data_IF_900760931372
#
_entry.id   IF_900760931372
#
_cell.length_a   1.000
_cell.length_b   1.000
_cell.length_c   1.000
_cell.angle_alpha   90.00
_cell.angle_beta   90.00
_cell.angle_gamma   90.00
#
_symmetry.space_group_name_H-M   'P 1'
#
loop_
_entity.id
_entity.type
_entity.pdbx_description
1 polymer ?
#
# COMPACT_ATOMS: atom_id res chain seq x y z
N UNK A 1 -26.68 -12.85 3.63
CA UNK A 1 -25.44 -11.72 3.31
C UNK A 1 -25.32 -11.31 2.23
N UNK A 2 -25.90 -9.77 1.99
CA UNK A 2 -26.21 -9.29 0.79
C UNK A 2 -25.04 -8.78 0.36
N UNK A 3 -24.25 -9.46 -0.97
CA UNK A 3 -23.04 -9.40 -1.43
C UNK A 3 -22.83 -8.19 -2.08
N UNK A 4 -22.68 -7.15 -2.28
CA UNK A 4 -22.41 -6.17 -3.24
C UNK A 4 -21.67 -7.31 -4.33
N UNK A 5 -22.58 -6.95 -5.39
CA UNK A 5 -22.08 -7.47 -6.94
C UNK A 5 -22.07 -6.41 -8.05
N UNK A 6 -23.05 -5.30 -8.09
CA UNK A 6 -23.09 -4.35 -9.31
C UNK A 6 -22.89 -3.04 -8.39
N UNK A 7 -22.57 -1.69 -8.93
CA UNK A 7 -23.17 -0.60 -8.49
C UNK A 7 -24.20 0.11 -10.22
N UNK A 8 -25.04 0.37 -9.17
CA UNK A 8 -26.77 0.75 -10.23
C UNK A 8 -26.39 2.61 -9.83
N UNK A 9 -26.37 3.71 -11.13
CA UNK A 9 -26.11 4.39 -10.84
C UNK A 9 -27.53 4.92 -11.59
N UNK A 10 -28.38 5.80 -11.07
CA UNK A 10 -29.19 6.75 -11.16
C UNK A 10 -29.13 7.96 -11.62
N UNK A 11 -29.54 8.66 -12.59
CA UNK A 11 -29.11 10.31 -12.19
C UNK A 11 -30.21 10.66 -13.11
N UNK A 12 -30.92 11.84 -12.69
CA UNK A 12 -32.01 12.79 -13.70
C UNK A 12 -31.57 13.91 -14.27
N UNK A 13 -31.13 14.63 -15.42
CA UNK A 13 -30.60 15.89 -15.54
C UNK A 13 -31.88 16.62 -15.95
N UNK A 14 -31.99 17.33 -15.34
CA UNK A 14 -33.27 18.67 -15.62
C UNK A 14 -32.35 19.39 -16.67
N UNK A 15 -32.95 19.49 -18.42
CA UNK A 15 -32.34 20.27 -19.01
C UNK A 15 -33.29 21.55 -19.19
N UNK A 16 -34.45 21.90 -18.64
CA UNK A 16 -35.45 22.75 -18.41
C UNK A 16 -36.88 22.26 -17.44
N UNK A 17 -37.24 23.40 -16.91
CA UNK A 17 -38.34 22.88 -15.96
C UNK A 17 -39.64 21.94 -16.50
N UNK A 18 -39.62 21.45 -17.47
CA UNK A 18 -40.58 20.64 -17.81
C UNK A 18 -39.84 19.26 -18.93
N UNK A 19 -38.31 19.41 -19.07
CA UNK A 19 -38.13 18.15 -19.92
C UNK A 19 -36.60 18.08 -18.81
N UNK A 20 -36.41 16.30 -18.84
CA UNK A 20 -35.57 15.79 -17.90
C UNK A 20 -35.39 14.87 -18.38
N UNK A 21 -34.24 13.91 -18.82
CA UNK A 21 -33.42 12.73 -19.54
C UNK A 21 -33.44 12.18 -17.98
N UNK A 22 -33.45 10.80 -18.02
CA UNK A 22 -33.19 10.05 -16.58
C UNK A 22 -31.73 8.94 -17.78
N UNK A 23 -30.97 8.88 -16.56
CA UNK A 23 -30.03 8.00 -17.35
C UNK A 23 -29.77 7.18 -15.89
N UNK A 24 -29.89 5.79 -16.74
CA UNK A 24 -29.89 4.37 -15.67
C UNK A 24 -28.52 3.63 -16.22
N UNK A 25 -28.08 3.15 -15.43
CA UNK A 25 -26.58 3.28 -15.85
C UNK A 25 -25.90 1.83 -14.79
N UNK A 26 -25.81 0.26 -15.16
CA UNK A 26 -25.61 -1.00 -14.45
C UNK A 26 -24.08 -1.59 -14.20
N UNK A 27 -23.26 -1.17 -13.79
CA UNK A 27 -21.99 -1.54 -14.35
C UNK A 27 -21.87 -2.81 -13.52
N UNK A 28 -21.22 -3.61 -13.85
CA UNK A 28 -20.87 -5.02 -13.02
C UNK A 28 -19.89 -4.83 -12.01
N UNK A 29 -19.61 -5.20 -10.70
CA UNK A 29 -18.40 -5.14 -10.05
C UNK A 29 -17.07 -6.63 -10.75
N UNK A 30 -17.69 -7.48 -10.74
CA UNK A 30 -17.31 -8.71 -11.27
C UNK A 30 -17.38 -8.78 -12.42
N UNK A 31 -16.34 -8.86 -13.11
CA UNK A 31 -16.57 -9.43 -14.86
C UNK A 31 -16.28 -10.83 -14.76
N UNK A 32 -16.13 -12.02 -13.97
CA UNK A 32 -15.83 -13.03 -13.31
C UNK A 32 -15.45 -13.40 -12.25
N UNK A 33 -14.99 -14.92 -11.95
CA UNK A 33 -14.55 -15.55 -11.23
C UNK A 33 -13.84 -17.03 -12.05
N UNK A 34 -12.76 -17.44 -11.27
CA UNK A 34 -12.25 -18.81 -11.69
C UNK A 34 -11.61 -19.28 -10.12
N UNK A 35 -12.17 -21.01 -9.90
CA UNK A 35 -11.34 -21.50 -8.68
C UNK A 35 -10.63 -22.51 -9.42
N UNK A 36 -9.29 -22.50 -9.13
CA UNK A 36 -7.96 -23.38 -9.58
C UNK A 36 -7.33 -23.94 -8.54
N UNK A 37 -7.16 -25.41 -8.27
CA UNK A 37 -5.95 -25.19 -7.69
C UNK A 37 -6.08 -24.63 -5.56
N UNK A 38 -7.09 -24.54 -5.61
CA UNK A 38 -7.18 -23.31 -4.41
C UNK A 38 -7.20 -22.42 -4.52
N UNK A 39 -6.78 -21.78 -5.35
CA UNK A 39 -6.59 -20.19 -5.84
C UNK A 39 -8.16 -19.70 -6.44
N UNK A 40 -8.70 -18.68 -5.87
CA UNK A 40 -9.58 -17.66 -6.31
C UNK A 40 -9.42 -16.70 -7.40
N UNK A 41 -9.38 -16.47 -8.41
CA UNK A 41 -8.98 -15.19 -9.59
C UNK A 41 -10.52 -14.79 -9.82
N UNK A 42 -10.28 -13.30 -9.25
CA UNK A 42 -11.85 -12.45 -9.48
C UNK A 42 -11.02 -11.63 -10.47
N UNK A 43 -11.96 -11.20 -11.06
CA UNK A 43 -12.00 -10.63 -12.63
C UNK A 43 -12.55 -8.90 -12.22
N UNK A 44 -11.68 -8.28 -12.33
CA UNK A 44 -12.47 -6.79 -12.03
C UNK A 44 -12.83 -6.31 -13.56
N UNK A 45 -14.19 -5.13 -13.35
CA UNK A 45 -14.42 -4.59 -14.29
C UNK A 45 -13.76 -3.14 -14.46
N UNK A 46 -12.88 -3.07 -15.22
CA UNK A 46 -11.87 -2.19 -15.83
C UNK A 46 -12.48 -0.89 -15.77
N UNK A 47 -13.92 -1.04 -16.20
CA UNK A 47 -14.46 0.63 -16.15
C UNK A 47 -14.48 1.37 -14.97
N UNK A 48 -14.73 0.30 -13.84
CA UNK A 48 -14.64 0.80 -12.56
C UNK A 48 -13.37 1.20 -12.29
N UNK A 49 -12.69 2.71 -11.70
CA UNK A 49 -11.86 2.83 -10.86
C UNK A 49 -11.64 2.01 -9.71
N UNK A 50 -10.95 0.90 -9.53
CA UNK A 50 -10.53 0.46 -8.35
C UNK A 50 -9.62 0.55 -7.27
N UNK A 51 -8.93 2.41 -7.09
CA UNK A 51 -7.87 2.39 -6.67
C UNK A 51 -8.44 2.66 -5.17
N UNK A 52 -9.92 2.75 -4.99
CA UNK A 52 -10.47 2.99 -3.73
C UNK A 52 -10.13 1.50 -2.39
N UNK A 53 -10.75 0.33 -3.54
CA UNK A 53 -10.15 -0.75 -2.50
C UNK A 53 -8.68 -1.56 -3.01
N UNK A 54 -8.10 -0.72 -3.63
CA UNK A 54 -6.91 -1.63 -3.96
C UNK A 54 -5.77 -0.57 -2.88
N UNK A 55 -6.13 0.09 -2.09
CA UNK A 55 -5.53 1.46 -1.28
C UNK A 55 -4.65 -0.36 0.30
N UNK A 56 -5.88 -1.16 0.49
CA UNK A 56 -5.65 -1.78 1.01
C UNK A 56 -5.11 -3.61 0.93
N UNK A 57 -4.74 -3.54 -0.37
CA UNK A 57 -4.36 -4.73 -0.95
C UNK A 57 -2.51 -4.28 -1.51
N UNK A 58 -1.76 -5.51 -1.10
CA UNK A 58 -0.86 -5.61 -1.43
C UNK A 58 -0.44 -6.49 -2.96
N UNK A 59 -0.33 -5.32 -3.97
CA UNK A 59 -0.02 -6.19 -5.39
C UNK A 59 1.66 -7.28 -5.07
N UNK A 60 1.09 -8.37 -5.45
CA UNK A 60 2.04 -9.18 -5.69
C UNK A 60 2.22 -9.52 -7.15
N UNK A 61 3.23 -10.01 -7.81
CA UNK A 61 3.68 -10.97 -8.75
C UNK A 61 2.56 -12.30 -8.95
N UNK A 62 2.28 -12.26 -9.78
CA UNK A 62 1.11 -13.54 -9.93
C UNK A 62 1.48 -14.86 -9.92
N UNK A 63 3.44 -14.85 -9.88
CA UNK A 63 3.69 -16.35 -9.23
C UNK A 63 3.89 -16.54 -7.78
N UNK A 64 3.57 -15.34 -7.24
CA UNK A 64 3.08 -15.53 -5.39
C UNK A 64 2.36 -16.83 -4.85
N UNK A 65 1.14 -16.95 -5.60
CA UNK A 65 0.59 -18.51 -4.98
C UNK A 65 1.35 -19.55 -5.88
N UNK A 66 2.43 -19.28 -6.14
CA UNK A 66 2.91 -21.28 -6.72
C UNK A 66 4.22 -21.42 -5.75
N UNK A 67 4.79 -20.61 -4.80
CA UNK A 67 5.48 -20.23 -4.19
C UNK A 67 5.51 -21.26 -3.29
N UNK A 68 6.64 -21.76 -2.37
CA UNK A 68 6.87 -22.29 -0.95
C UNK A 68 6.60 -21.30 0.24
N UNK A 69 6.05 -21.63 1.23
CA UNK A 69 5.39 -20.41 2.29
C UNK A 69 6.76 -19.52 2.93
N UNK A 70 7.50 -20.07 2.70
CA UNK A 70 9.16 -18.59 2.83
C UNK A 70 9.11 -18.25 2.20
N UNK A 71 9.60 -18.82 0.74
CA UNK A 71 9.40 -17.73 -0.49
C UNK A 71 8.18 -16.49 -0.59
N UNK A 72 7.05 -17.13 -0.31
CA UNK A 72 5.52 -16.24 -0.25
C UNK A 72 6.29 -15.23 0.65
N UNK A 73 6.43 -15.72 1.80
CA UNK A 73 6.36 -14.67 3.02
C UNK A 73 7.48 -13.77 3.03
N UNK A 74 8.27 -14.32 2.12
CA UNK A 74 9.72 -12.99 1.81
C UNK A 74 9.29 -12.46 0.73
N UNK A 75 8.35 -12.66 -0.27
CA UNK A 75 7.66 -12.09 -1.06
C UNK A 75 6.87 -11.01 -0.67
N UNK A 76 6.05 -11.51 -0.10
CA UNK A 76 5.03 -10.24 0.93
C UNK A 76 5.52 -9.60 1.44
N UNK A 77 6.44 -9.84 2.29
CA UNK A 77 7.39 -8.90 2.92
C UNK A 77 8.59 -7.91 2.01
N UNK A 78 8.54 -7.98 1.29
CA UNK A 78 9.31 -7.31 -0.27
C UNK A 78 8.45 -6.55 -0.50
N UNK A 79 6.95 -7.09 -1.15
CA UNK A 79 6.36 -6.00 -1.20
C UNK A 79 5.42 -4.65 -0.63
N UNK A 80 5.55 -5.24 0.61
CA UNK A 80 5.00 -4.62 1.61
C UNK A 80 6.41 -3.64 1.80
N UNK A 81 6.99 -3.71 1.73
CA UNK A 81 8.58 -2.65 2.34
C UNK A 81 8.40 -2.16 0.86
N UNK A 82 8.11 -2.12 -0.15
CA UNK A 82 8.63 -1.61 -1.25
C UNK A 82 7.52 -0.47 -1.62
N UNK A 83 6.16 -0.55 -0.88
CA UNK A 83 5.23 0.46 -0.52
C UNK A 83 5.75 1.57 0.22
N UNK A 84 6.75 1.10 1.20
CA UNK A 84 7.28 2.12 1.90
C UNK A 84 8.42 2.74 1.66
N UNK A 85 8.60 2.36 0.92
CA UNK A 85 10.28 2.66 0.08
C UNK A 85 10.40 2.82 -1.12
N UNK A 86 9.39 3.86 -1.91
CA UNK A 86 8.95 4.37 -2.82
C UNK A 86 9.67 5.39 -3.24
N UNK A 87 10.26 6.09 -2.66
CA UNK A 87 11.40 7.32 -3.01
C UNK A 87 12.93 6.88 -3.26
N UNK A 88 12.86 5.70 -2.11
CA UNK A 88 14.47 5.36 -2.53
C UNK A 88 14.39 4.09 -3.88
N UNK A 89 13.12 3.87 -4.60
CA UNK A 89 13.03 3.15 -5.56
C UNK A 89 12.76 4.19 -6.57
N UNK A 90 12.01 4.98 -6.63
CA UNK A 90 12.24 5.99 -7.46
C UNK A 90 13.61 6.83 -8.09
N UNK A 91 14.16 7.29 -6.87
CA UNK A 91 15.85 7.63 -7.21
C UNK A 91 17.00 6.92 -7.16
N UNK A 92 16.69 5.51 -6.63
CA UNK A 92 18.37 4.58 -6.93
C UNK A 92 17.54 3.57 -7.61
N UNK A 93 16.35 3.09 -8.20
CA UNK A 93 16.07 1.82 -7.95
C UNK A 93 15.84 0.69 -7.26
N UNK A 94 16.22 0.93 -6.03
CA UNK A 94 16.04 -0.27 -5.34
C UNK A 94 15.81 0.25 -3.92
N UNK A 95 15.97 -0.74 -2.91
CA UNK A 95 16.06 -0.72 -1.28
C UNK A 95 17.04 -1.90 -0.83
N UNK A 96 17.01 -1.90 0.54
CA UNK A 96 17.62 -2.75 1.40
C UNK A 96 17.23 -3.41 2.41
N UNK A 97 17.38 -4.76 2.35
CA UNK A 97 16.06 -5.52 3.90
C UNK A 97 17.16 -6.12 4.72
N UNK A 98 17.81 -5.53 5.90
CA UNK A 98 18.45 -6.56 6.44
C UNK A 98 18.58 -8.44 6.83
N UNK A 99 19.23 -9.17 6.94
CA UNK A 99 19.13 -10.52 7.04
C UNK A 99 18.41 -10.53 8.55
N UNK A 100 18.59 -9.96 9.24
CA UNK A 100 18.36 -9.76 10.69
C UNK A 100 16.68 -10.12 10.61
N UNK A 101 16.12 -8.96 9.69
CA UNK A 101 14.43 -8.64 9.74
C UNK A 101 14.26 -9.85 8.76
N UNK A 102 14.56 -10.74 7.70
CA UNK A 102 14.42 -11.80 6.99
C UNK A 102 14.30 -12.70 7.79
N UNK A 103 15.17 -12.97 9.06
CA UNK A 103 15.30 -14.28 9.84
C UNK A 103 13.77 -13.76 10.34
N UNK A 104 13.45 -12.84 11.06
CA UNK A 104 12.30 -12.90 12.07
C UNK A 104 11.36 -12.71 11.01
N UNK A 105 10.94 -12.03 9.98
CA UNK A 105 9.84 -12.25 9.21
C UNK A 105 9.48 -13.86 8.64
N UNK A 106 10.22 -14.75 8.12
CA UNK A 106 10.45 -16.07 8.02
C UNK A 106 10.42 -16.83 9.05
N UNK A 107 10.31 -16.13 10.33
CA UNK A 107 10.22 -17.01 12.16
C UNK A 107 10.98 -18.07 11.74
N UNK A 108 12.87 -17.60 11.49
CA UNK A 108 13.76 -18.87 11.52
C UNK A 108 14.08 -18.51 13.23
N UNK A 109 14.71 -19.69 13.41
CA UNK A 109 14.95 -19.64 14.99
C UNK A 109 16.85 -18.46 15.37
N UNK A 110 16.69 -18.31 16.70
CA UNK A 110 17.96 -17.58 16.60
C UNK A 110 18.64 -18.42 16.79
N UNK A 111 20.30 -17.61 16.52
CA UNK A 111 21.87 -18.23 16.23
C UNK A 111 22.04 -19.02 17.47
N UNK A 112 21.66 -18.44 18.97
CA UNK A 112 22.03 -18.38 20.20
C UNK A 112 21.60 -19.84 20.86
N UNK A 113 22.48 -20.85 20.93
CA UNK A 113 22.54 -22.11 21.64
C UNK A 113 21.80 -23.04 19.88
N UNK A 114 21.96 -22.99 19.15
CA UNK A 114 21.93 -23.47 17.73
C UNK A 114 22.94 -24.10 17.51
N UNK A 115 22.76 -25.36 17.35
CA UNK A 115 23.55 -26.40 16.82
C UNK A 115 24.27 -26.39 15.51
N UNK A 116 23.10 -25.90 14.61
CA UNK A 116 23.55 -26.22 12.75
C UNK A 116 23.03 -24.45 12.20
N UNK A 117 23.34 -23.57 12.86
CA UNK A 117 22.96 -22.40 12.09
C UNK A 117 23.09 -21.78 10.58
N UNK A 118 23.58 -22.85 10.00
CA UNK A 118 23.66 -22.86 8.19
C UNK A 118 22.51 -23.15 7.79
N UNK A 119 22.27 -24.13 8.29
CA UNK A 119 20.69 -25.38 7.66
C UNK A 119 19.77 -24.69 7.80
N UNK A 120 19.86 -23.68 9.60
CA UNK A 120 18.24 -23.38 9.93
C UNK A 120 18.42 -22.05 9.92
N UNK A 121 19.27 -21.01 9.16
CA UNK A 121 19.25 -19.81 9.29
C UNK A 121 19.73 -19.27 8.01
N UNK A 122 20.78 -19.35 7.48
CA UNK A 122 20.97 -18.79 5.94
C UNK A 122 20.87 -19.78 5.04
N UNK A 123 20.83 -21.25 5.34
CA UNK A 123 19.98 -21.94 3.97
C UNK A 123 18.60 -21.40 3.23
N UNK A 124 17.91 -21.56 4.60
CA UNK A 124 16.42 -21.51 4.42
C UNK A 124 16.25 -19.88 3.43
N UNK A 125 17.28 -18.61 4.15
CA UNK A 125 16.88 -17.32 3.44
C UNK A 125 17.68 -17.42 1.96
N UNK A 126 18.78 -17.89 1.73
CA UNK A 126 19.13 -18.27 -0.02
C UNK A 126 18.07 -19.24 -0.42
N UNK A 127 17.58 -20.33 0.01
CA UNK A 127 16.81 -21.32 -0.86
C UNK A 127 15.35 -20.21 -1.33
N UNK A 128 14.85 -19.43 -0.14
CA UNK A 128 13.74 -18.22 -0.09
C UNK A 128 13.81 -17.60 -1.28
N UNK A 129 15.59 -17.10 -1.60
CA UNK A 129 15.51 -16.01 -2.22
C UNK A 129 15.74 -16.63 -4.00
N UNK A 130 16.42 -17.79 -4.16
CA UNK A 130 16.69 -18.34 -5.52
C UNK A 130 15.59 -18.81 -5.78
N UNK A 131 14.18 -19.04 -5.50
CA UNK A 131 12.97 -19.68 -5.46
C UNK A 131 12.40 -18.64 -6.14
N UNK A 132 12.43 -17.44 -5.40
CA UNK A 132 11.99 -16.46 -6.02
C UNK A 132 12.26 -15.25 -7.39
N UNK A 133 13.91 -15.76 -7.59
CA UNK A 133 14.45 -15.31 -8.88
C UNK A 133 14.32 -16.44 -9.85
N UNK A 134 14.09 -17.69 -9.43
CA UNK A 134 13.58 -18.91 -10.59
C UNK A 134 12.65 -18.48 -10.65
N UNK A 135 11.25 -18.24 -10.07
CA UNK A 135 10.09 -18.44 -10.13
C UNK A 135 9.36 -16.98 -11.20
N UNK A 136 10.38 -16.30 -11.03
CA UNK A 136 10.55 -14.77 -11.50
C UNK A 136 11.01 -14.52 -12.79
N UNK A 137 12.20 -15.22 -13.56
CA UNK A 137 12.66 -15.60 -14.68
C UNK A 137 11.73 -16.41 -15.24
N UNK A 138 11.07 -17.45 -14.58
CA UNK A 138 10.65 -18.18 -15.52
C UNK A 138 9.12 -17.33 -15.62
N UNK A 139 8.45 -16.79 -15.29
CA UNK A 139 6.87 -16.40 -15.68
C UNK A 139 7.29 -14.53 -16.49
N UNK A 140 8.20 -13.89 -15.87
CA UNK A 140 8.48 -12.77 -16.42
C UNK A 140 9.46 -12.48 -17.34
N UNK A 141 10.28 -13.20 -17.73
CA UNK A 141 11.62 -13.51 -18.30
C UNK A 141 12.27 -11.73 -18.70
N UNK A 142 12.50 -11.02 -17.21
CA UNK A 142 13.37 -9.95 -17.38
C UNK A 142 14.02 -9.70 -15.93
N UNK A 143 14.55 -8.67 -15.84
CA UNK A 143 15.33 -8.56 -14.75
C UNK A 143 14.89 -6.90 -13.93
N UNK A 144 13.42 -6.59 -14.08
CA UNK A 144 12.46 -5.62 -13.04
C UNK A 144 12.43 -5.74 -11.90
N UNK A 145 12.46 -7.39 -11.35
CA UNK A 145 12.89 -7.57 -9.96
C UNK A 145 13.92 -8.38 -9.61
N UNK A 146 14.89 -8.00 -9.04
CA UNK A 146 16.10 -8.49 -8.75
C UNK A 146 16.32 -8.48 -7.43
N UNK A 147 17.19 -9.59 -6.60
CA UNK A 147 17.27 -10.10 -5.14
C UNK A 147 18.85 -10.20 -4.97
N UNK A 148 19.61 -9.02 -4.92
CA UNK A 148 21.13 -9.28 -4.58
C UNK A 148 21.51 -9.45 -2.92
N UNK A 149 21.57 -10.52 -2.36
CA UNK A 149 21.87 -10.86 -1.42
C UNK A 149 23.56 -9.55 -0.91
N UNK A 150 24.09 -9.13 -0.17
CA UNK A 150 25.43 -8.54 0.01
C UNK A 150 25.48 -8.95 1.38
N UNK A 151 26.94 -10.03 1.88
CA UNK A 151 26.81 -10.62 2.77
C UNK A 151 28.38 -10.68 2.43
N UNK A 152 29.22 -11.21 3.87
CA UNK A 152 30.16 -11.89 3.63
C UNK A 152 29.82 -13.53 3.82
N UNK A 153 30.28 -13.91 2.80
CA UNK A 153 30.23 -15.63 2.89
C UNK A 153 30.50 -16.04 3.95
N UNK A 154 31.55 -16.00 4.49
CA UNK A 154 32.53 -17.14 4.92
C UNK A 154 32.00 -16.84 6.94
N UNK A 155 31.25 -15.02 7.18
CA UNK A 155 31.72 -14.55 8.39
C UNK A 155 30.38 -15.42 9.23
N UNK A 156 31.12 -15.67 10.62
CA UNK A 156 29.52 -16.09 11.76
C UNK A 156 28.37 -16.03 11.46
N UNK A 157 27.87 -16.91 11.56
CA UNK A 157 26.32 -16.13 11.10
C UNK A 157 25.59 -14.85 12.12
N UNK A 158 25.94 -14.41 13.20
CA UNK A 158 25.91 -13.49 14.22
C UNK A 158 26.30 -12.20 13.02
N UNK A 159 27.33 -12.15 12.10
CA UNK A 159 27.85 -11.22 11.50
C UNK A 159 27.03 -11.30 10.16
N UNK A 160 26.73 -12.48 9.69
CA UNK A 160 25.72 -12.76 8.31
C UNK A 160 24.30 -11.93 8.62
N UNK A 161 23.79 -12.19 9.91
CA UNK A 161 22.63 -11.62 10.33
C UNK A 161 22.86 -10.03 10.12
N UNK A 162 23.98 -9.62 11.22
CA UNK A 162 23.90 -8.52 11.33
C UNK A 162 24.66 -6.95 10.77
N UNK A 163 25.49 -7.62 9.64
CA UNK A 163 26.04 -7.41 8.54
C UNK A 163 25.32 -7.38 7.10
N UNK A 164 25.21 -8.62 6.83
CA UNK A 164 23.97 -9.01 5.41
C UNK A 164 22.89 -8.35 5.65
N UNK A 165 22.51 -8.00 4.32
CA UNK A 165 21.58 -7.20 3.69
C UNK A 165 21.19 -7.79 2.22
N UNK A 166 20.07 -7.82 1.73
CA UNK A 166 19.06 -7.96 0.45
C UNK A 166 19.19 -6.66 -0.08
N UNK A 167 19.59 -6.62 -1.38
CA UNK A 167 19.68 -5.57 -2.17
C UNK A 167 18.26 -5.96 -3.40
N UNK A 168 16.93 -4.94 -3.17
CA UNK A 168 15.53 -5.35 -3.78
C UNK A 168 15.86 -4.59 -5.03
N UNK A 169 16.50 -4.51 -6.21
CA UNK A 169 16.12 -3.71 -7.45
C UNK A 169 14.39 -3.85 -7.83
N UNK A 170 13.60 -2.31 -7.72
CA UNK A 170 12.42 -2.94 -8.34
C UNK A 170 12.42 -1.82 -9.57
N UNK A 171 11.95 -2.35 -11.18
CA UNK A 171 12.59 -0.78 -11.65
C UNK A 171 11.11 -1.59 -13.02
N UNK A 172 10.89 -0.70 -13.95
CA UNK A 172 10.16 -1.06 -15.47
C UNK A 172 8.44 -0.85 -14.54
N UNK A 173 8.03 -2.38 -14.76
CA UNK A 173 6.47 -1.64 -14.67
C UNK A 173 5.97 -2.31 -13.09
N UNK A 174 6.81 -2.72 -12.90
CA UNK A 174 6.66 -3.37 -10.69
C UNK A 174 6.78 -2.10 -10.04
N UNK A 175 8.16 -1.20 -10.35
CA UNK A 175 8.40 0.60 -10.32
C UNK A 175 7.46 1.62 -10.31
N UNK A 176 6.80 1.50 -11.75
CA UNK A 176 5.76 2.41 -12.13
C UNK A 176 4.63 2.01 -11.49
N UNK A 177 4.06 1.01 -11.17
CA UNK A 177 2.93 0.63 -9.92
C UNK A 177 2.82 1.42 -8.92
N UNK A 178 4.00 1.13 -8.04
CA UNK A 178 4.06 1.17 -6.74
C UNK A 178 4.26 2.55 -6.96
N UNK A 179 4.90 3.48 -7.61
CA UNK A 179 5.13 5.08 -7.71
C UNK A 179 3.96 5.67 -8.08
N UNK A 180 3.19 5.33 -8.49
CA UNK A 180 1.65 5.81 -9.30
C UNK A 180 0.75 5.52 -8.31
N UNK A 181 0.58 4.49 -7.22
CA UNK A 181 -0.13 4.14 -6.12
C UNK A 181 0.28 5.41 -4.92
N UNK A 182 1.93 5.48 -5.06
CA UNK A 182 1.94 6.49 -4.14
C UNK A 182 2.02 7.51 -4.24
N UNK A 183 2.14 8.61 -5.64
CA UNK A 183 1.92 9.80 -5.81
C UNK A 183 0.34 9.98 -5.50
N UNK A 184 -0.66 9.36 -5.77
CA UNK A 184 -1.97 9.39 -5.65
C UNK A 184 -2.44 9.62 -4.24
N UNK A 185 -2.16 8.58 -3.63
CA UNK A 185 -2.17 8.56 -2.15
C UNK A 185 -1.81 10.10 -1.25
N UNK A 186 -0.51 10.31 -1.53
CA UNK A 186 0.02 11.58 -1.61
C UNK A 186 -0.67 12.94 -1.77
N UNK A 187 -1.53 13.01 -2.69
CA UNK A 187 -2.36 13.72 -3.43
C UNK A 187 -3.60 13.95 -2.90
N UNK A 188 -4.15 12.40 -2.04
CA UNK A 188 -4.92 12.75 -1.23
C UNK A 188 -5.03 13.10 0.03
N UNK A 189 -3.87 12.83 0.49
CA UNK A 189 -3.34 13.15 2.41
C UNK A 189 -3.27 14.75 2.35
N UNK A 190 -2.60 15.13 1.22
CA UNK A 190 -2.46 16.54 0.84
C UNK A 190 -3.50 17.44 0.75
N UNK A 191 -4.95 16.52 -0.08
CA UNK A 191 -6.13 17.41 -0.13
C UNK A 191 -6.96 17.43 1.28
N UNK A 192 -7.00 16.23 1.84
CA UNK A 192 -7.47 15.86 3.18
C UNK A 192 -6.37 17.00 4.24
N UNK A 193 -5.60 16.93 4.14
CA UNK A 193 -5.40 17.93 5.31
C UNK A 193 -5.48 19.73 4.89
N UNK A 194 -5.33 19.77 4.00
CA UNK A 194 -5.64 21.20 3.38
C UNK A 194 -7.66 21.43 3.86
N UNK A 195 -8.58 20.31 3.08
CA UNK A 195 -9.55 20.35 3.97
C UNK A 195 -9.40 20.28 5.15
N UNK A 196 -9.02 19.77 5.79
CA UNK A 196 -9.17 20.05 7.53
C UNK A 196 -8.50 21.06 7.96
N UNK A 197 -7.73 21.88 7.19
CA UNK A 197 -7.25 22.93 7.84
C UNK A 197 -8.35 24.23 7.52
N UNK A 198 -8.72 24.02 6.42
CA UNK A 198 -9.39 24.69 5.93
C UNK A 198 -10.87 25.10 7.11
N UNK A 199 -11.15 23.78 7.46
CA UNK A 199 -12.21 23.32 8.64
C UNK A 199 -11.89 24.16 9.55
N UNK A 200 -10.87 23.54 10.43
CA UNK A 200 -10.34 24.52 11.59
C UNK A 200 -9.97 25.88 11.40
N UNK A 201 -9.64 26.29 9.98
CA UNK A 201 -9.45 28.37 10.38
C UNK A 201 -11.22 28.64 10.19
N UNK A 202 -11.67 28.46 9.77
CA UNK A 202 -13.26 28.74 9.66
C UNK A 202 -13.91 28.41 11.09
N UNK A 203 -13.52 27.03 12.14
CA UNK A 203 -13.90 27.00 12.94
C UNK A 203 -13.63 28.41 13.81
N UNK A 204 -12.29 28.43 13.83
CA UNK A 204 -11.48 29.43 14.54
C UNK A 204 -12.25 30.68 14.39
N UNK A 205 -12.22 31.02 13.16
CA UNK A 205 -12.89 32.28 12.73
C UNK A 205 -13.81 32.55 13.18
N UNK A 206 -14.95 31.52 13.45
CA UNK A 206 -16.46 31.72 13.34
C UNK A 206 -16.73 31.96 15.36
N UNK A 207 -15.58 31.41 16.01
CA UNK A 207 -15.33 31.49 17.80
C UNK A 207 -14.86 32.63 17.99
N UNK A 208 -13.91 33.30 17.24
CA UNK A 208 -13.24 34.71 17.17
C UNK A 208 -14.30 35.60 17.01
N UNK A 209 -15.22 35.51 16.40
CA UNK A 209 -16.47 36.59 15.42
C UNK A 209 -17.58 36.48 16.83
N UNK A 210 -17.94 35.41 17.35
CA UNK A 210 -18.94 35.17 18.63
C UNK A 210 -18.51 35.46 19.89
N UNK A 211 -16.92 35.48 20.09
CA UNK A 211 -16.67 36.26 21.02
C UNK A 211 -16.56 38.17 21.15
N UNK A 212 -16.19 37.91 19.81
CA UNK A 212 -16.07 39.39 19.73
C UNK A 212 -17.82 40.29 19.76
N UNK A 213 -18.39 39.44 19.02
CA UNK A 213 -19.78 39.81 19.06
C UNK A 213 -20.74 39.80 20.64
N UNK A 214 -19.98 38.81 21.45
CA UNK A 214 -20.46 38.88 23.16
C UNK A 214 -20.07 39.49 23.68
N UNK A 215 -18.50 40.23 23.52
CA UNK A 215 -18.25 41.30 24.43
C UNK A 215 -18.50 42.90 23.65
N UNK A 216 -19.12 42.65 22.77
CA UNK A 216 -19.57 44.14 21.89
C UNK A 216 -20.65 44.42 22.80
N UNK A 217 -21.92 43.24 23.02
CA UNK A 217 -23.13 43.42 23.76
C UNK A 217 -22.98 43.60 24.98
N UNK A 218 -21.82 42.87 25.69
CA UNK A 218 -21.47 42.80 26.88
C UNK A 218 -21.29 44.76 27.38
N UNK A 219 -20.56 45.38 26.54
CA UNK A 219 -19.93 46.66 26.28
C UNK A 219 -21.31 47.43 25.66
N UNK A 220 -22.24 47.21 25.16
CA UNK A 220 -23.34 47.95 25.22
C UNK A 220 -24.67 47.68 26.24
N UNK A 221 -24.71 46.76 26.93
CA UNK A 221 -25.85 46.80 27.97
C UNK A 221 -24.87 47.03 29.26
N UNK A 222 -23.40 47.24 29.51
CA UNK A 222 -22.88 48.62 30.64
C UNK A 222 -23.01 50.07 30.13
N UNK A 223 -23.35 50.35 28.94
CA UNK A 223 -23.72 51.72 29.01
C UNK A 223 -25.13 52.43 28.75
N UNK A 224 -26.19 51.18 28.92
CA UNK A 224 -27.24 51.30 28.94
C UNK A 224 -27.60 51.22 29.89
N UNK A 225 -27.26 50.52 31.40
CA UNK A 225 -27.77 50.66 32.37
C UNK A 225 -26.78 52.05 33.43
N UNK A 226 -26.93 52.98 33.26
CA UNK A 226 -26.69 53.57 34.01
C UNK A 226 -26.94 55.33 33.36
N UNK A 227 -28.16 55.34 32.91
CA UNK A 227 -29.21 56.10 32.82
C UNK A 227 -30.43 56.05 34.18
#
# INVERSE_FOLDING_TARGET
>A
MDTLTSLKIKGHIQQTKKKGSSIDALEVLFTGARIERGQCTIYFNERISWSFIAQYFTILPRYYFRLPNRASDLLYYIFYLARQHTRDIEERGYFTIGFRAIQHRLQLPSEVGNNNPYKTIKKPIEEAIEELETEHSNLYRNTEFSLLPVCDDTAPIAEYLDNGYLKVGLTGAFAETFIAISKDTAKQIETAQKRQARITEKAVAINTAKKLEAEEKAQSEERSGTE
#
